data_IF_381522426003
#
_entry.id   IF_381522426003
#
_cell.length_a   1.000
_cell.length_b   1.000
_cell.length_c   1.000
_cell.angle_alpha   90.00
_cell.angle_beta   90.00
_cell.angle_gamma   90.00
#
_symmetry.space_group_name_H-M   'P 1'
#
loop_
_entity.id
_entity.type
_entity.pdbx_description
1 polymer ?
#
# COMPACT_ATOMS: atom_id res chain seq x y z
N UNK A 1 64.17 24.20 -21.41
CA UNK A 1 63.28 23.17 -21.52
C UNK A 1 62.01 23.78 -21.30
N UNK A 2 60.41 23.25 -22.32
CA UNK A 2 59.57 23.88 -22.04
C UNK A 2 58.74 22.47 -21.71
N UNK A 3 58.38 22.53 -20.37
CA UNK A 3 57.39 20.92 -19.82
C UNK A 3 56.03 22.05 -20.45
N UNK A 4 55.21 20.79 -20.97
CA UNK A 4 53.89 20.99 -21.65
C UNK A 4 53.32 20.18 -20.62
N UNK A 5 52.29 20.60 -19.67
CA UNK A 5 51.43 20.45 -18.60
C UNK A 5 50.50 20.10 -19.38
N UNK A 6 49.97 18.43 -19.23
CA UNK A 6 48.82 17.89 -19.89
C UNK A 6 48.07 18.15 -18.77
N UNK A 7 46.79 18.97 -19.10
CA UNK A 7 45.59 19.34 -18.39
C UNK A 7 44.85 18.18 -18.76
N UNK A 8 44.81 17.31 -17.35
CA UNK A 8 43.52 15.93 -18.28
C UNK A 8 42.24 16.69 -17.44
N UNK A 9 41.65 16.78 -18.54
CA UNK A 9 40.05 16.90 -18.56
C UNK A 9 39.24 15.86 -18.02
N UNK A 10 39.27 15.80 -16.62
CA UNK A 10 38.33 14.70 -15.99
C UNK A 10 36.85 15.00 -16.01
N UNK A 11 36.32 14.61 -17.37
CA UNK A 11 34.66 14.09 -17.65
C UNK A 11 34.35 13.49 -16.34
N UNK A 12 33.64 13.97 -15.17
CA UNK A 12 32.86 13.37 -14.74
C UNK A 12 31.35 12.89 -15.21
N UNK A 13 31.27 11.86 -15.46
CA UNK A 13 30.10 11.01 -15.82
C UNK A 13 29.27 11.02 -14.46
N UNK A 14 28.23 12.22 -15.29
CA UNK A 14 27.29 12.00 -14.21
C UNK A 14 26.23 11.01 -14.56
N UNK A 15 25.97 9.53 -13.51
CA UNK A 15 25.19 8.29 -14.06
C UNK A 15 23.86 9.43 -13.93
N UNK A 16 22.66 9.12 -14.74
CA UNK A 16 21.24 9.43 -14.59
C UNK A 16 20.97 8.85 -13.14
N UNK A 17 20.72 9.68 -11.96
CA UNK A 17 20.45 9.16 -10.85
C UNK A 17 18.88 9.04 -10.87
N UNK A 18 18.19 7.56 -10.62
CA UNK A 18 17.02 7.11 -10.27
C UNK A 18 16.53 8.18 -9.16
N UNK A 19 15.48 8.79 -10.10
CA UNK A 19 14.11 9.54 -9.45
C UNK A 19 14.02 9.12 -7.79
N UNK A 20 14.37 10.10 -6.99
CA UNK A 20 14.39 9.48 -5.83
C UNK A 20 12.68 8.90 -5.54
N UNK A 21 12.50 7.69 -4.91
CA UNK A 21 11.82 6.76 -4.30
C UNK A 21 10.45 7.74 -3.27
N UNK A 22 9.07 7.57 -4.07
CA UNK A 22 8.15 8.14 -3.26
C UNK A 22 8.08 7.46 -2.19
N UNK A 23 7.89 7.98 -1.05
CA UNK A 23 7.48 7.16 0.32
C UNK A 23 5.97 6.99 0.26
N UNK A 24 5.67 5.72 0.61
CA UNK A 24 4.15 5.46 0.93
C UNK A 24 3.14 6.65 1.62
N UNK A 25 3.79 7.40 2.60
CA UNK A 25 3.19 8.19 3.53
C UNK A 25 3.10 9.37 2.75
N UNK A 26 3.86 9.93 1.90
CA UNK A 26 3.61 11.10 0.95
C UNK A 26 2.35 11.09 0.30
N UNK A 27 1.96 9.78 -0.08
CA UNK A 27 0.65 9.13 -1.02
C UNK A 27 -0.41 8.87 0.14
N UNK A 28 -0.32 8.19 0.44
CA UNK A 28 -1.19 7.60 1.73
C UNK A 28 -0.80 8.17 2.74
N UNK A 29 -1.86 9.31 3.17
CA UNK A 29 -1.24 10.22 4.39
C UNK A 29 -1.28 9.54 5.77
N UNK A 30 -2.73 8.45 5.49
CA UNK A 30 -2.95 7.53 7.28
C UNK A 30 -1.41 6.68 7.78
N UNK A 31 -0.77 6.46 7.01
CA UNK A 31 0.64 5.93 6.99
C UNK A 31 2.02 6.64 7.63
N UNK A 32 1.85 7.78 7.98
CA UNK A 32 1.83 9.17 8.86
C UNK A 32 1.54 8.87 9.94
N UNK A 33 0.28 8.62 10.24
CA UNK A 33 -0.33 8.34 11.25
C UNK A 33 0.38 7.95 12.89
N UNK A 34 0.57 8.00 13.93
CA UNK A 34 1.11 7.06 15.08
C UNK A 34 0.09 5.98 14.75
N UNK A 35 1.03 4.82 15.13
CA UNK A 35 -0.03 3.67 15.73
C UNK A 35 -0.19 3.61 16.62
N UNK A 36 -1.87 2.99 16.95
CA UNK A 36 -2.32 2.57 17.63
C UNK A 36 -2.84 0.85 18.48
N UNK A 37 -3.16 0.62 19.43
CA UNK A 37 -3.51 -0.66 19.37
C UNK A 37 -4.43 -1.30 18.81
N UNK A 38 -5.42 -0.62 18.48
CA UNK A 38 -6.78 -0.74 17.40
C UNK A 38 -6.16 -1.14 15.78
N UNK A 39 -4.73 -0.68 15.41
CA UNK A 39 -3.96 -0.97 14.34
C UNK A 39 -3.57 -2.17 14.10
N UNK A 40 -3.50 -3.31 14.98
CA UNK A 40 -2.79 -4.49 14.90
C UNK A 40 -3.74 -5.05 13.93
N UNK A 41 -2.70 -6.08 12.92
CA UNK A 41 -3.39 -6.82 12.13
C UNK A 41 -3.91 -8.68 12.74
N UNK A 42 -4.76 -8.68 12.27
CA UNK A 42 -5.25 -10.33 13.21
C UNK A 42 -3.75 -11.10 13.14
N UNK A 43 -3.54 -11.95 13.85
CA UNK A 43 -2.47 -12.94 14.08
C UNK A 43 -2.28 -13.79 12.97
N UNK A 44 -3.28 -14.42 12.51
CA UNK A 44 -3.29 -15.40 11.02
C UNK A 44 -2.59 -14.06 10.08
N UNK A 45 -2.92 -13.45 9.76
CA UNK A 45 -2.62 -12.29 8.21
C UNK A 45 -1.18 -12.27 8.60
N UNK A 46 -0.92 -11.51 10.23
CA UNK A 46 0.63 -11.66 10.58
C UNK A 46 1.32 -13.13 10.09
N UNK A 47 0.92 -14.11 10.43
CA UNK A 47 1.80 -15.16 10.18
C UNK A 47 1.66 -15.14 8.50
N UNK A 48 0.85 -15.09 7.99
CA UNK A 48 0.71 -15.19 6.13
C UNK A 48 1.69 -14.25 5.62
N UNK A 49 1.64 -12.94 6.34
CA UNK A 49 2.24 -11.58 6.11
C UNK A 49 3.58 -11.77 5.81
N UNK A 50 4.24 -12.26 6.74
CA UNK A 50 5.69 -12.99 7.27
C UNK A 50 6.44 -13.77 6.15
N UNK A 51 5.98 -14.48 5.61
CA UNK A 51 5.95 -15.34 4.67
C UNK A 51 6.20 -14.83 3.17
N UNK A 52 7.24 -15.01 2.20
CA UNK A 52 7.29 -14.59 0.89
C UNK A 52 8.28 -13.55 0.66
N UNK A 53 8.31 -13.27 -0.33
CA UNK A 53 9.50 -12.23 -1.14
C UNK A 53 9.28 -10.95 -0.30
N UNK A 54 10.27 -9.64 -0.67
CA UNK A 54 10.23 -8.41 0.07
C UNK A 54 9.01 -7.85 -0.46
N UNK A 55 8.67 -8.05 -1.95
CA UNK A 55 7.57 -7.54 -2.33
C UNK A 55 6.32 -7.80 -1.51
N UNK A 56 6.38 -8.40 -1.12
CA UNK A 56 4.58 -8.97 -0.21
C UNK A 56 4.71 -9.07 1.01
N UNK A 57 5.89 -9.36 1.71
CA UNK A 57 5.89 -9.26 2.99
C UNK A 57 5.72 -8.23 3.42
N UNK A 58 4.42 -8.10 4.45
CA UNK A 58 4.08 -6.82 5.17
C UNK A 58 5.09 -6.33 6.27
N UNK A 59 5.32 -4.83 6.95
CA UNK A 59 5.73 -4.72 7.78
C UNK A 59 4.67 -4.70 8.90
N UNK A 60 4.43 -5.73 9.85
CA UNK A 60 3.13 -5.49 10.66
C UNK A 60 2.82 -4.35 11.53
N UNK A 61 4.33 -3.70 12.05
CA UNK A 61 4.23 -2.04 12.68
C UNK A 61 3.76 -0.90 11.79
N UNK A 62 3.72 -1.16 10.27
CA UNK A 62 3.26 -0.02 9.83
C UNK A 62 1.39 0.08 9.44
N UNK A 63 1.03 -0.87 10.15
CA UNK A 63 -0.78 -1.22 9.92
C UNK A 63 -0.93 -0.25 10.45
N UNK A 64 -2.30 0.48 9.88
CA UNK A 64 -3.16 1.41 10.30
C UNK A 64 -4.69 0.91 9.97
N UNK A 65 -5.56 0.97 11.18
CA UNK A 65 -7.10 0.64 11.21
C UNK A 65 -7.68 1.45 10.55
N UNK A 66 -8.64 1.47 9.09
CA UNK A 66 -9.02 1.98 8.46
C UNK A 66 -10.29 2.41 8.78
N UNK A 67 -11.33 0.90 9.04
CA UNK A 67 -12.33 0.59 9.35
C UNK A 67 -13.04 -0.59 9.83
N UNK A 68 -13.55 -0.80 10.71
CA UNK A 68 -14.09 -1.90 11.08
C UNK A 68 -15.59 -2.96 10.90
N UNK A 69 -15.10 -3.93 10.64
CA UNK A 69 -16.57 -4.18 9.70
C UNK A 69 -17.58 -5.35 11.09
N UNK A 70 -19.19 -5.33 10.44
CA UNK A 70 -19.49 -6.06 11.10
C UNK A 70 -19.17 -7.20 11.62
N UNK A 71 -18.86 -7.91 10.87
CA UNK A 71 -18.39 -9.63 11.10
C UNK A 71 -17.04 -10.36 11.54
N UNK A 72 -16.48 -8.91 12.45
CA UNK A 72 -14.96 -9.15 13.23
C UNK A 72 -13.60 -9.07 12.43
N UNK A 73 -14.25 -8.32 11.01
CA UNK A 73 -13.57 -7.77 9.85
C UNK A 73 -13.31 -6.18 10.19
N UNK A 74 -12.39 -6.07 9.20
CA UNK A 74 -11.72 -4.64 8.74
C UNK A 74 -10.81 -4.57 7.56
N UNK A 75 -10.38 -3.24 7.48
CA UNK A 75 -9.45 -3.01 6.51
C UNK A 75 -8.32 -1.95 7.04
N UNK A 76 -6.80 -2.49 6.82
CA UNK A 76 -5.94 -2.01 7.01
C UNK A 76 -4.79 -1.14 6.04
N UNK A 77 -4.10 0.03 5.75
CA UNK A 77 -3.03 0.34 5.00
C UNK A 77 -1.98 -0.18 5.62
N UNK A 78 -1.09 -0.46 5.13
CA UNK A 78 0.38 -1.04 5.24
C UNK A 78 1.33 -1.10 4.23
N UNK A 79 2.56 -1.50 4.48
CA UNK A 79 3.73 -0.82 3.75
C UNK A 79 4.31 -2.30 3.96
N UNK A 80 5.07 -2.92 3.06
CA UNK A 80 5.57 -4.04 2.55
C UNK A 80 7.60 -4.00 2.59
N UNK A 81 8.08 -4.63 3.28
CA UNK A 81 9.27 -4.53 3.86
C UNK A 81 10.42 -3.42 2.64
N UNK A 82 9.65 -3.60 1.04
CA UNK A 82 10.76 -3.03 0.39
C UNK A 82 9.67 -1.78 0.04
N UNK A 83 8.52 -0.94 0.85
CA UNK A 83 8.55 0.02 0.10
C UNK A 83 7.10 0.36 -0.41
N UNK A 84 6.67 -0.74 -0.96
CA UNK A 84 5.20 -0.63 -1.34
C UNK A 84 4.25 -0.07 -0.45
N UNK A 85 2.82 0.58 -1.34
CA UNK A 85 1.78 0.75 -0.10
C UNK A 85 1.06 -0.25 -0.42
N UNK A 86 0.34 -0.95 0.76
CA UNK A 86 -1.02 -1.80 0.32
C UNK A 86 -2.25 -1.75 1.15
N UNK A 87 -3.03 -2.17 0.80
CA UNK A 87 -4.29 -2.45 1.86
C UNK A 87 -4.50 -3.61 1.98
N UNK A 88 -5.07 -4.12 3.18
CA UNK A 88 -5.48 -5.73 3.93
C UNK A 88 -6.74 -5.67 3.72
N UNK A 89 -7.45 -6.18 3.63
CA UNK A 89 -9.05 -6.47 3.68
C UNK A 89 -9.17 -7.80 4.29
N UNK A 90 -9.80 -7.39 5.68
CA UNK A 90 -10.40 -9.23 6.01
C UNK A 90 -12.10 -9.00 6.41
N UNK A 91 -12.53 -9.40 5.19
CA UNK A 91 -13.91 -9.53 5.32
C UNK A 91 -14.77 -10.26 6.84
N UNK A 92 -13.88 -11.53 6.77
CA UNK A 92 -14.29 -12.09 8.41
C UNK A 92 -13.26 -12.71 8.55
N UNK A 93 -12.54 -13.24 10.29
CA UNK A 93 -11.71 -13.95 10.55
C UNK A 93 -11.37 -15.35 9.42
N UNK A 94 -9.96 -15.44 9.25
CA UNK A 94 -10.30 -16.25 8.61
C UNK A 94 -9.93 -15.96 6.37
N UNK A 95 -10.76 -14.84 6.18
CA UNK A 95 -11.08 -14.39 4.97
C UNK A 95 -9.98 -13.07 4.64
N UNK A 96 -8.76 -13.47 3.76
CA UNK A 96 -7.89 -12.05 3.45
C UNK A 96 -7.84 -11.64 2.39
N UNK A 97 -7.36 -10.46 1.63
CA UNK A 97 -7.13 -9.90 0.41
C UNK A 97 -5.94 -8.75 0.66
N UNK A 98 -4.92 -8.84 -0.11
CA UNK A 98 -3.77 -7.85 0.16
C UNK A 98 -3.37 -7.71 -1.33
N UNK A 99 -3.68 -5.68 -1.96
CA UNK A 99 -3.08 -5.75 -3.05
C UNK A 99 -1.99 -4.25 -2.43
N UNK A 100 -1.10 -4.21 -3.59
CA UNK A 100 0.21 -3.36 -2.43
C UNK A 100 0.49 -3.03 -4.55
N UNK A 101 1.07 -1.21 -4.62
CA UNK A 101 0.79 -0.68 -5.26
C UNK A 101 2.41 0.31 -4.86
N UNK A 102 3.80 0.63 -5.97
CA UNK A 102 4.16 1.23 -6.24
C UNK A 102 3.90 2.94 -5.50
N UNK A 103 4.62 3.39 -4.34
CA UNK A 103 3.70 4.96 -4.62
C UNK A 103 3.63 5.84 -5.74
N UNK A 104 5.15 5.39 -5.78
CA UNK A 104 5.20 6.87 -7.31
C UNK A 104 4.86 5.85 -8.76
N UNK A 105 4.25 5.17 -8.62
CA UNK A 105 3.46 4.15 -10.14
C UNK A 105 2.36 3.98 -9.65
N UNK A 106 1.52 4.47 -9.40
CA UNK A 106 -0.34 3.88 -9.46
C UNK A 106 -0.76 3.75 -10.39
N UNK A 107 -1.26 2.43 -10.83
CA UNK A 107 -1.90 2.93 -12.52
C UNK A 107 -3.28 3.63 -12.38
N UNK A 108 -3.56 3.80 -13.73
CA UNK A 108 -4.90 4.82 -13.58
C UNK A 108 -5.91 3.95 -13.00
N UNK A 109 -6.21 2.53 -13.07
CA UNK A 109 -7.71 1.89 -12.40
C UNK A 109 -7.17 1.37 -11.28
N UNK A 110 -5.99 1.23 -10.60
CA UNK A 110 -5.58 1.15 -9.58
C UNK A 110 -5.17 -0.22 -9.35
N UNK A 111 -4.58 -0.51 -8.05
CA UNK A 111 -4.79 -1.93 -7.92
C UNK A 111 -5.82 -2.48 -6.99
N UNK A 112 -6.01 -3.97 -6.91
CA UNK A 112 -6.86 -4.48 -5.85
C UNK A 112 -7.55 -5.66 -6.05
N UNK A 113 -8.51 -6.34 -4.95
CA UNK A 113 -8.36 -7.39 -5.00
C UNK A 113 -9.84 -7.79 -4.68
N UNK A 114 -10.89 -8.40 -5.31
CA UNK A 114 -12.17 -9.30 -5.01
C UNK A 114 -12.07 -10.80 -3.85
N UNK A 115 -12.81 -10.44 -3.19
CA UNK A 115 -12.88 -12.01 -2.36
C UNK A 115 -14.13 -12.30 -2.28
N UNK A 116 -14.84 -13.01 -3.41
CA UNK A 116 -16.23 -14.03 -3.52
C UNK A 116 -16.78 -14.42 -2.21
N UNK A 117 -17.86 -14.95 -2.42
CA UNK A 117 -18.67 -15.01 -0.93
C UNK A 117 -19.68 -14.79 -0.93
N UNK A 118 -19.83 -14.68 0.46
CA UNK A 118 -21.45 -13.66 0.99
C UNK A 118 -21.16 -12.85 2.36
N UNK A 119 -21.22 -11.40 2.09
CA UNK A 119 -21.35 -11.05 0.92
C UNK A 119 -20.11 -10.64 0.15
N UNK A 120 -19.76 -10.78 -1.35
CA UNK A 120 -18.51 -10.43 -2.22
C UNK A 120 -17.88 -9.07 -1.92
N UNK A 121 -16.70 -8.70 -1.80
CA UNK A 121 -15.95 -7.34 -0.84
C UNK A 121 -14.91 -7.30 -1.88
N UNK A 122 -14.72 -6.35 -2.36
CA UNK A 122 -13.84 -5.74 -3.08
C UNK A 122 -13.15 -4.79 -2.53
N UNK A 123 -11.93 -4.25 -2.86
CA UNK A 123 -11.14 -3.05 -2.29
C UNK A 123 -10.15 -2.83 -3.21
N UNK A 124 -9.78 -1.78 -3.50
CA UNK A 124 -9.36 -0.94 -4.68
C UNK A 124 -8.14 0.05 -3.76
N UNK A 125 -6.84 -0.15 -4.40
CA UNK A 125 -5.77 1.68 -4.01
C UNK A 125 -5.52 2.03 -5.58
N UNK A 126 -6.31 3.52 -5.26
CA UNK A 126 -6.09 4.56 -6.26
C UNK A 126 -5.30 5.38 -5.59
N UNK A 127 -5.05 6.08 -6.54
CA UNK A 127 -4.39 7.94 -6.76
C UNK A 127 -5.18 8.41 -6.00
N UNK A 128 -4.60 9.41 -4.38
CA UNK A 128 -5.59 9.90 -3.76
C UNK A 128 -6.42 10.68 -4.96
N UNK A 129 -7.38 11.20 -4.44
CA UNK A 129 -8.10 12.24 -5.21
C UNK A 129 -8.79 11.46 -6.94
N UNK A 130 -8.74 10.70 -7.04
CA UNK A 130 -9.47 9.81 -8.15
C UNK A 130 -11.30 10.11 -7.83
N UNK A 131 -11.78 10.06 -8.90
CA UNK A 131 -12.98 9.52 -8.37
C UNK A 131 -13.05 8.08 -7.73
N UNK A 132 -14.57 7.73 -7.68
CA UNK A 132 -14.91 6.05 -6.95
C UNK A 132 -14.79 5.26 -8.17
N UNK A 133 -13.89 4.25 -8.01
CA UNK A 133 -14.07 3.41 -9.18
C UNK A 133 -15.37 2.76 -9.81
N UNK A 134 -16.18 2.34 -8.39
CA UNK A 134 -17.60 1.77 -8.61
C UNK A 134 -18.58 2.68 -7.88
N UNK A 135 -19.80 2.67 -8.27
CA UNK A 135 -20.49 3.22 -7.85
C UNK A 135 -20.91 2.49 -6.24
N UNK A 136 -20.85 0.98 -5.65
CA UNK A 136 -21.02 0.94 -4.88
C UNK A 136 -19.26 0.96 -3.84
N UNK A 137 -18.52 1.88 -4.15
CA UNK A 137 -17.33 1.54 -3.03
C UNK A 137 -17.43 2.77 -2.62
N UNK A 138 -17.11 2.56 -1.63
CA UNK A 138 -16.66 3.71 -0.05
C UNK A 138 -15.32 3.96 0.27
N UNK A 139 -14.67 5.14 -0.39
CA UNK A 139 -13.76 5.90 0.30
C UNK A 139 -13.39 5.55 1.88
N UNK A 140 -12.35 4.63 2.35
CA UNK A 140 -12.35 4.65 4.00
C UNK A 140 -11.10 5.68 4.05
N UNK A 141 -10.03 5.85 3.47
CA UNK A 141 -8.90 7.19 3.82
C UNK A 141 -9.27 7.16 2.21
N UNK A 142 -7.96 8.49 1.97
CA UNK A 142 -7.81 8.61 0.47
C UNK A 142 -6.71 7.85 -0.03
N UNK A 143 -7.57 7.38 -1.26
CA UNK A 143 -6.79 6.31 -2.02
C UNK A 143 -7.33 4.98 -1.79
N UNK A 144 -8.18 4.81 -0.95
CA UNK A 144 -8.14 3.20 -0.36
C UNK A 144 -9.70 3.36 -0.33
N UNK A 145 -10.49 2.58 -1.07
CA UNK A 145 -11.59 1.97 -1.39
C UNK A 145 -12.03 0.53 -0.95
N UNK A 146 -13.14 0.66 -0.48
CA UNK A 146 -14.26 -0.76 -0.07
C UNK A 146 -15.63 -0.71 -0.59
N UNK A 147 -15.67 -1.94 -1.24
CA UNK A 147 -16.94 -1.89 -1.50
C UNK A 147 -18.35 -1.98 -0.59
N UNK A 148 -19.51 -1.25 -0.42
CA UNK A 148 -20.80 -1.46 0.56
C UNK A 148 -20.40 -2.75 1.51
N UNK A 149 -20.62 -3.05 0.31
CA UNK A 149 -20.97 -4.80 0.71
C UNK A 149 -20.52 -5.19 2.48
N UNK A 150 -19.08 -4.79 2.07
CA UNK A 150 -18.18 -4.99 3.12
C UNK A 150 -18.79 -4.38 4.81
N UNK A 151 -19.61 -3.67 4.60
CA UNK A 151 -20.21 -2.75 5.84
C UNK A 151 -21.71 -3.45 6.15
N UNK A 152 -22.13 -4.40 5.35
CA UNK A 152 -23.69 -4.90 5.53
C UNK A 152 -23.65 -6.13 6.51
N UNK A 153 -24.48 -6.41 7.45
CA UNK A 153 -24.87 -7.54 8.31
C UNK A 153 -24.55 -8.58 7.34
#
# INVERSE_FOLDING_TARGET
MSGVALAGVAVALAWPQAPPAVAPEEVFPVLARADAAEDALPTDVVSSAMVGDPETRLDPNSARLLAVFPRDGGIWAAVTVDGRACAVVVPRPGRVGTACVPPGDIPTEGAGVTLGGTPTVSMRLMQPGSPAPDDDMREVSPGIWVSESAFTE
#
